data_IF_752178336549
#
_entry.id   IF_752178336549
#
_cell.length_a   1.000
_cell.length_b   1.000
_cell.length_c   1.000
_cell.angle_alpha   90.00
_cell.angle_beta   90.00
_cell.angle_gamma   90.00
#
_symmetry.space_group_name_H-M   'P 1'
#
loop_
_entity.id
_entity.type
_entity.pdbx_description
1 polymer ?
#
# COMPACT_ATOMS: atom_id res chain seq x y z
N UNK A 1 -32.57 -4.50 12.93
CA UNK A 1 -31.04 -4.05 12.79
C UNK A 1 -30.59 -4.73 12.22
N UNK A 2 -29.96 -3.98 11.17
CA UNK A 2 -28.38 -4.40 10.58
C UNK A 2 -27.42 -5.07 10.89
N UNK A 3 -27.28 -6.44 10.74
CA UNK A 3 -26.12 -6.99 11.32
C UNK A 3 -25.02 -6.83 10.55
N UNK A 4 -23.77 -7.40 10.72
CA UNK A 4 -22.26 -7.18 10.19
C UNK A 4 -22.33 -8.80 10.03
N UNK A 5 -22.08 -9.36 9.02
CA UNK A 5 -21.53 -10.71 8.38
C UNK A 5 -20.29 -11.18 9.63
N UNK A 6 -20.06 -12.48 10.04
CA UNK A 6 -19.07 -12.62 10.99
C UNK A 6 -17.53 -12.46 10.22
N UNK A 7 -17.83 -12.86 8.67
CA UNK A 7 -16.55 -12.34 7.90
C UNK A 7 -16.39 -11.16 7.58
N UNK A 8 -17.10 -10.17 8.13
CA UNK A 8 -17.11 -8.61 8.10
C UNK A 8 -16.64 -8.29 9.06
N UNK A 9 -16.74 -8.87 10.15
CA UNK A 9 -16.37 -8.35 11.57
C UNK A 9 -14.94 -8.93 12.01
N UNK A 10 -15.07 -9.85 11.43
CA UNK A 10 -13.60 -10.70 11.71
C UNK A 10 -12.42 -9.74 10.91
N UNK A 11 -12.87 -9.24 9.25
CA UNK A 11 -12.07 -8.44 8.22
C UNK A 11 -11.65 -6.86 9.42
N UNK A 12 -12.95 -6.42 9.55
CA UNK A 12 -12.92 -5.37 10.24
C UNK A 12 -11.71 -5.71 11.30
N UNK A 13 -11.58 -6.33 12.47
CA UNK A 13 -11.02 -6.45 13.78
C UNK A 13 -9.59 -6.49 13.39
N UNK A 14 -9.40 -7.24 12.43
CA UNK A 14 -7.95 -7.76 11.59
C UNK A 14 -7.31 -6.32 11.12
N UNK A 15 -8.41 -5.50 10.76
CA UNK A 15 -7.94 -4.14 10.04
C UNK A 15 -7.14 -2.97 11.51
N UNK A 16 -8.43 -3.02 12.31
CA UNK A 16 -8.49 -2.24 13.65
C UNK A 16 -7.09 -2.56 14.43
N UNK A 17 -6.85 -4.10 14.40
CA UNK A 17 -5.73 -4.93 15.09
C UNK A 17 -4.33 -4.15 14.57
N UNK A 18 -4.31 -3.99 13.27
CA UNK A 18 -2.74 -3.70 12.48
C UNK A 18 -3.18 -2.40 12.47
N UNK A 19 -3.64 -1.48 12.52
CA UNK A 19 -3.85 0.06 12.22
C UNK A 19 -3.66 0.47 14.11
N UNK A 20 -4.18 0.02 14.93
CA UNK A 20 -3.73 0.06 16.26
C UNK A 20 -2.47 -0.09 16.85
N UNK A 21 -1.96 -1.09 16.54
CA UNK A 21 -1.02 -1.81 16.75
C UNK A 21 0.56 -0.83 15.89
N UNK A 22 -0.11 -0.78 14.54
CA UNK A 22 0.68 -0.02 13.54
C UNK A 22 0.87 1.93 14.20
N UNK A 23 -0.17 2.14 14.54
CA UNK A 23 0.05 3.63 14.87
C UNK A 23 0.98 3.71 16.47
N UNK A 24 0.87 3.24 17.10
CA UNK A 24 1.14 2.42 18.40
C UNK A 24 2.87 2.44 17.82
N UNK A 25 3.38 1.44 17.10
CA UNK A 25 5.12 1.86 16.35
C UNK A 25 5.32 3.24 16.28
N UNK A 26 4.08 4.08 15.31
CA UNK A 26 4.84 5.48 15.17
C UNK A 26 4.84 6.27 15.96
N UNK A 27 3.95 6.11 16.88
CA UNK A 27 3.73 6.71 18.02
C UNK A 27 4.87 6.56 19.07
N UNK A 28 5.64 5.49 19.57
CA UNK A 28 6.41 5.68 20.24
C UNK A 28 7.95 5.56 19.43
N UNK A 29 8.28 6.00 18.02
CA UNK A 29 9.27 6.18 17.03
C UNK A 29 9.48 7.86 17.73
N UNK A 30 8.23 8.31 17.29
CA UNK A 30 8.29 10.00 17.81
C UNK A 30 8.04 10.59 19.52
N UNK A 31 7.76 10.22 19.97
CA UNK A 31 7.75 10.38 21.74
C UNK A 31 8.30 9.58 22.46
N UNK A 32 8.97 8.21 22.38
CA UNK A 32 10.21 7.49 22.69
C UNK A 32 9.04 7.42 24.69
N UNK A 33 7.56 6.71 24.31
CA UNK A 33 7.38 6.64 25.63
C UNK A 33 7.43 4.81 26.12
N UNK A 34 7.89 3.97 27.18
CA UNK A 34 8.07 3.10 27.87
C UNK A 34 6.78 2.23 27.59
N UNK A 35 6.22 1.98 26.41
CA UNK A 35 5.42 1.12 25.69
C UNK A 35 5.99 0.19 25.06
N UNK A 36 5.64 -0.71 25.15
CA UNK A 36 5.91 -1.89 24.33
C UNK A 36 4.82 -2.50 22.59
N UNK A 37 5.11 -1.97 21.49
CA UNK A 37 4.33 -2.24 20.54
C UNK A 37 4.13 -4.04 20.09
N UNK A 38 2.84 -4.67 20.23
CA UNK A 38 2.75 -5.55 19.85
C UNK A 38 3.90 -6.25 18.82
N UNK A 39 4.90 -7.95 18.38
CA UNK A 39 5.89 -7.89 17.94
C UNK A 39 4.94 -7.56 16.20
N UNK A 40 6.03 -7.57 15.25
CA UNK A 40 5.85 -7.14 13.84
C UNK A 40 4.71 -8.21 13.39
N UNK A 41 5.20 -9.52 13.52
CA UNK A 41 4.41 -10.39 13.49
C UNK A 41 3.51 -10.70 13.20
N UNK A 42 2.66 -9.86 14.60
CA UNK A 42 0.90 -9.21 14.36
C UNK A 42 0.12 -9.11 13.54
N UNK A 43 1.41 -8.06 13.01
CA UNK A 43 0.92 -6.74 11.66
C UNK A 43 0.56 -7.69 10.61
N UNK A 44 1.78 -8.75 10.59
CA UNK A 44 1.81 -9.81 9.15
C UNK A 44 0.46 -10.31 9.26
N UNK A 45 0.22 -10.98 10.39
CA UNK A 45 -0.33 -12.04 10.22
C UNK A 45 -1.87 -11.94 10.13
N UNK A 46 -2.13 -10.22 10.95
CA UNK A 46 -3.46 -9.74 10.72
C UNK A 46 -3.70 -9.02 9.29
N UNK A 47 -2.50 -8.47 8.49
CA UNK A 47 -2.51 -8.56 7.20
C UNK A 47 -3.05 -9.74 6.35
N UNK A 48 -2.33 -10.47 6.11
CA UNK A 48 -2.12 -11.66 5.42
C UNK A 48 -4.07 -12.32 5.58
N UNK A 49 -4.65 -12.47 6.88
CA UNK A 49 -5.50 -13.40 7.10
C UNK A 49 -6.65 -11.83 6.61
N UNK A 50 -6.74 -11.00 7.16
CA UNK A 50 -7.59 -9.73 5.88
C UNK A 50 -7.81 -9.67 4.93
N UNK A 51 -6.16 -9.64 4.07
CA UNK A 51 -6.63 -9.73 2.59
C UNK A 51 -7.14 -11.30 1.97
N UNK A 52 -7.03 -12.36 3.20
CA UNK A 52 -7.12 -13.70 2.48
C UNK A 52 -8.81 -13.77 2.31
N UNK A 53 -9.29 -13.21 3.49
CA UNK A 53 -10.92 -12.94 3.63
C UNK A 53 -11.03 -11.73 2.38
N UNK A 54 -10.99 -11.00 2.13
CA UNK A 54 -10.91 -10.29 0.78
C UNK A 54 -10.91 -10.80 -0.68
N UNK A 55 -10.28 -12.15 -0.47
CA UNK A 55 -10.07 -13.11 -1.75
C UNK A 55 -11.33 -14.03 -1.93
N UNK A 56 -11.97 -14.13 -0.77
CA UNK A 56 -13.16 -15.18 -0.50
C UNK A 56 -14.40 -15.16 -1.68
N UNK A 57 -14.58 -13.76 -2.41
CA UNK A 57 -15.67 -13.77 -3.60
C UNK A 57 -15.04 -14.20 -4.82
N UNK A 58 -13.44 -14.69 -4.93
CA UNK A 58 -12.56 -14.32 -5.87
C UNK A 58 -12.39 -16.29 -5.85
N UNK A 59 -12.94 -16.90 -4.87
CA UNK A 59 -12.28 -18.28 -4.91
C UNK A 59 -12.95 -19.26 -6.10
N UNK A 60 -14.05 -18.51 -6.88
CA UNK A 60 -14.61 -19.47 -7.80
C UNK A 60 -13.90 -19.90 -9.14
N UNK A 61 -12.45 -18.85 -9.03
CA UNK A 61 -11.61 -19.92 -10.51
C UNK A 61 -10.07 -19.04 -9.95
N UNK A 62 -8.98 -19.96 -10.27
CA UNK A 62 -7.94 -19.86 -9.58
C UNK A 62 -7.33 -18.85 -10.22
N UNK A 63 -7.47 -18.29 -11.85
CA UNK A 63 -7.30 -17.79 -13.01
C UNK A 63 -7.28 -16.11 -12.18
N UNK A 64 -8.67 -15.53 -11.04
CA UNK A 64 -9.37 -14.86 -11.05
C UNK A 64 -8.69 -14.37 -9.70
N UNK A 65 -8.19 -15.65 -8.66
CA UNK A 65 -7.41 -15.19 -7.49
C UNK A 65 -6.35 -14.27 -7.93
N UNK A 66 -5.50 -15.15 -9.00
CA UNK A 66 -3.97 -15.17 -9.14
C UNK A 66 -4.38 -13.52 -10.46
N UNK A 67 -5.20 -13.27 -10.45
CA UNK A 67 -5.50 -11.85 -11.24
C UNK A 67 -5.38 -10.80 -10.30
N UNK A 68 -5.65 -10.90 -8.93
CA UNK A 68 -5.59 -10.19 -7.54
C UNK A 68 -4.59 -9.58 -6.84
N UNK A 69 -5.04 -8.05 -7.05
CA UNK A 69 -3.74 -7.51 -6.27
C UNK A 69 -2.95 -7.89 -4.85
N UNK A 70 -4.46 -8.74 -3.99
CA UNK A 70 -4.20 -8.83 -2.92
C UNK A 70 -3.80 -9.91 -2.90
N UNK A 71 -3.41 -11.22 -3.90
CA UNK A 71 -2.50 -12.14 -3.58
C UNK A 71 -0.97 -11.71 -3.41
N UNK A 72 -0.70 -10.52 -4.38
CA UNK A 72 0.54 -10.11 -4.51
C UNK A 72 0.64 -9.48 -2.91
N UNK A 73 -0.37 -8.91 -2.42
CA UNK A 73 0.47 -8.20 -0.96
C UNK A 73 0.63 -9.43 -0.17
N UNK A 74 0.01 -11.06 -0.06
CA UNK A 74 0.03 -11.56 1.10
C UNK A 74 1.17 -12.56 0.40
N UNK A 75 1.83 -12.55 -0.81
CA UNK A 75 3.20 -12.68 -0.82
C UNK A 75 4.07 -11.88 -0.18
N UNK A 76 3.95 -10.71 -0.53
CA UNK A 76 4.69 -9.92 0.26
C UNK A 76 4.87 -9.98 2.24
N UNK A 77 3.87 -10.13 2.41
CA UNK A 77 3.95 -10.06 3.64
C UNK A 77 4.23 -11.51 4.25
N UNK A 78 4.46 -12.45 3.67
CA UNK A 78 4.86 -13.85 4.33
C UNK A 78 6.67 -13.95 3.91
N UNK A 79 6.84 -12.90 3.64
CA UNK A 79 8.16 -12.20 3.55
C UNK A 79 9.03 -11.88 5.36
N UNK A 80 7.76 -11.77 5.65
CA UNK A 80 7.84 -10.74 6.77
C UNK A 80 8.51 -9.45 6.73
N UNK A 81 7.96 -8.55 5.82
CA UNK A 81 8.97 -7.10 5.71
C UNK A 81 9.28 -6.51 7.12
N UNK A 82 9.89 -5.77 7.31
CA UNK A 82 10.08 -4.83 7.84
C UNK A 82 8.98 -3.96 8.44
N UNK A 83 9.20 -3.57 9.23
CA UNK A 83 8.08 -2.50 9.91
C UNK A 83 8.12 -1.41 8.69
N UNK A 84 8.62 -0.84 8.79
CA UNK A 84 8.90 0.32 7.70
C UNK A 84 7.93 0.62 6.54
N UNK A 85 8.42 -0.89 5.64
CA UNK A 85 7.81 -1.20 4.61
C UNK A 85 6.25 -1.24 4.63
N UNK A 86 5.73 -1.17 5.89
CA UNK A 86 4.62 -1.89 6.08
C UNK A 86 3.60 -0.64 5.85
N UNK A 87 4.06 0.55 5.58
CA UNK A 87 3.46 1.94 5.70
C UNK A 87 2.08 1.92 4.74
N UNK A 88 2.65 1.48 3.69
CA UNK A 88 1.33 2.04 2.69
C UNK A 88 -0.10 0.99 3.12
N UNK A 89 0.16 -0.19 3.37
CA UNK A 89 -1.11 -0.98 4.15
C UNK A 89 -1.63 -0.21 5.29
N UNK A 90 -0.87 0.07 5.76
CA UNK A 90 -1.37 1.09 6.94
C UNK A 90 -2.32 2.54 6.79
N UNK A 91 -1.77 2.78 5.61
CA UNK A 91 -2.48 4.34 4.92
C UNK A 91 -3.99 3.32 4.87
N UNK A 92 -3.55 2.48 3.28
CA UNK A 92 -4.64 1.76 2.78
C UNK A 92 -6.00 0.79 4.04
N UNK A 93 -4.99 0.73 4.64
CA UNK A 93 -6.09 -0.08 6.29
C UNK A 93 -6.97 1.22 6.83
N UNK A 94 -6.30 2.20 6.85
CA UNK A 94 -7.08 3.56 7.33
C UNK A 94 -8.77 3.93 6.48
N UNK A 95 -7.84 4.10 4.81
CA UNK A 95 -8.81 4.63 3.85
C UNK A 95 -9.57 3.09 3.73
N UNK A 96 -9.95 2.07 3.59
CA UNK A 96 -10.88 1.25 4.02
C UNK A 96 -12.18 1.10 4.97
N UNK A 97 -11.03 1.32 5.92
CA UNK A 97 -11.99 1.21 7.28
C UNK A 97 -12.47 2.50 7.59
N UNK A 98 -12.54 3.37 7.50
CA UNK A 98 -12.98 5.27 6.81
C UNK A 98 -14.30 4.56 5.79
N UNK A 99 -13.87 4.21 4.77
CA UNK A 99 -15.27 3.81 3.51
C UNK A 99 -16.43 2.80 4.31
N UNK A 100 -15.41 1.87 5.10
CA UNK A 100 -16.28 1.08 5.05
C UNK A 100 -16.97 1.03 6.79
N UNK A 101 -17.03 2.14 7.00
CA UNK A 101 -17.76 2.56 8.33
C UNK A 101 -18.95 3.39 7.66
N UNK A 102 -18.47 4.40 7.25
CA UNK A 102 -19.28 5.56 6.34
C UNK A 102 -20.50 4.60 5.38
N UNK A 103 -20.02 3.84 4.65
CA UNK A 103 -20.85 2.80 3.98
C UNK A 103 -22.20 1.86 5.05
N UNK A 104 -22.15 2.26 5.87
CA UNK A 104 -22.70 0.96 7.27
C UNK A 104 -23.06 2.43 8.17
N UNK A 105 -23.20 3.39 8.03
CA UNK A 105 -23.37 4.25 8.74
C UNK A 105 -24.80 3.96 10.34
N UNK A 106 -26.09 2.92 9.60
CA UNK A 106 -26.79 2.83 10.43
C UNK A 106 -26.10 1.49 11.54
N UNK A 107 -25.19 1.44 11.52
CA UNK A 107 -24.68 0.62 12.77
C UNK A 107 -23.36 1.23 13.20
N UNK A 108 -22.92 2.53 12.72
CA UNK A 108 -21.78 2.77 13.11
C UNK A 108 -22.11 4.34 13.88
N UNK A 109 -23.15 4.99 13.70
CA UNK A 109 -23.12 6.17 14.32
C UNK A 109 -23.29 6.67 15.41
N UNK A 110 -23.38 5.75 16.51
CA UNK A 110 -23.37 5.56 17.85
C UNK A 110 -21.79 5.70 18.49
N UNK A 111 -21.18 4.99 17.82
CA UNK A 111 -19.72 4.52 17.79
C UNK A 111 -18.69 5.86 17.80
N UNK A 112 -18.19 5.85 18.69
CA UNK A 112 -16.77 6.89 18.76
C UNK A 112 -15.93 6.92 17.39
N UNK A 113 -15.63 5.70 16.76
CA UNK A 113 -15.26 5.85 15.18
C UNK A 113 -16.23 6.43 14.37
N UNK A 114 -17.40 6.51 14.46
CA UNK A 114 -17.79 7.09 13.41
C UNK A 114 -17.09 8.75 12.86
N UNK A 115 -17.16 9.51 14.52
CA UNK A 115 -16.80 11.17 13.81
C UNK A 115 -15.44 11.14 13.21
N UNK A 116 -14.76 10.42 13.45
CA UNK A 116 -13.15 10.27 13.37
C UNK A 116 -13.53 10.14 11.56
N UNK A 117 -14.07 9.13 11.29
CA UNK A 117 -14.39 8.70 9.91
C UNK A 117 -15.05 9.56 9.13
N UNK A 118 -16.02 10.36 9.47
CA UNK A 118 -16.52 11.56 8.66
C UNK A 118 -15.22 12.73 8.59
N UNK A 119 -14.80 12.71 9.84
CA UNK A 119 -13.25 13.99 9.40
C UNK A 119 -12.64 13.27 8.08
N UNK A 120 -12.06 12.10 8.49
CA UNK A 120 -11.11 11.62 7.74
C UNK A 120 -12.06 11.56 6.07
N UNK A 121 -13.10 11.35 5.98
CA UNK A 121 -13.93 11.13 4.67
C UNK A 121 -13.00 12.73 3.76
N UNK A 122 -13.22 13.69 4.59
CA UNK A 122 -12.86 15.06 3.38
C UNK A 122 -11.60 14.71 2.78
N UNK A 123 -10.79 14.19 3.34
CA UNK A 123 -9.21 14.00 2.92
C UNK A 123 -9.35 12.77 1.99
N UNK A 124 -10.75 12.12 1.92
CA UNK A 124 -10.02 10.15 1.32
C UNK A 124 -9.62 10.24 0.18
N UNK A 125 -9.54 11.04 -0.79
CA UNK A 125 -9.33 10.76 -2.07
C UNK A 125 -7.72 11.01 -2.09
N UNK A 126 -7.12 11.97 -1.50
CA UNK A 126 -5.50 12.03 -0.56
C UNK A 126 -5.01 10.76 -0.16
N UNK A 127 -5.86 10.68 0.91
CA UNK A 127 -5.38 9.29 1.44
C UNK A 127 -4.85 7.77 0.77
N UNK A 128 -5.81 8.08 -0.15
CA UNK A 128 -5.60 6.51 -0.94
C UNK A 128 -4.95 7.06 -2.24
N UNK A 129 -4.66 8.39 -2.81
CA UNK A 129 -3.68 8.72 -3.53
C UNK A 129 -2.28 8.36 -2.55
N UNK A 130 -1.96 9.33 -1.51
CA UNK A 130 -0.65 8.93 -0.54
C UNK A 130 -0.30 7.46 -0.16
N UNK A 131 -1.11 7.11 -0.14
CA UNK A 131 -0.99 4.99 -0.01
C UNK A 131 -0.60 4.70 -1.00
N UNK A 132 -0.67 4.87 -2.55
CA UNK A 132 -0.59 4.11 -3.71
C UNK A 132 0.82 4.95 -3.95
N UNK A 133 0.75 6.09 -3.61
CA UNK A 133 2.53 6.78 -3.78
C UNK A 133 3.52 6.34 -2.59
N UNK A 134 2.98 6.12 -1.36
CA UNK A 134 4.20 5.33 -0.47
C UNK A 134 4.03 3.69 -0.78
N UNK A 135 3.50 3.17 -1.65
CA UNK A 135 3.70 1.82 -2.11
C UNK A 135 4.34 1.65 -3.53
N UNK A 136 4.37 2.72 -3.95
CA UNK A 136 5.62 3.02 -5.32
C UNK A 136 6.65 3.32 -4.27
N UNK A 137 7.63 4.04 -3.69
CA UNK A 137 8.55 4.30 -2.92
C UNK A 137 9.27 3.25 -2.10
N UNK A 138 7.68 2.31 -1.69
CA UNK A 138 8.11 1.08 -0.83
C UNK A 138 9.92 0.38 -1.68
N UNK A 139 9.58 -0.09 -3.21
CA UNK A 139 10.44 -0.38 -3.79
C UNK A 139 11.90 0.11 -3.56
N UNK A 140 11.93 1.39 -4.00
CA UNK A 140 13.32 1.82 -3.69
C UNK A 140 13.61 1.65 -2.25
N UNK A 141 12.48 1.45 -1.41
CA UNK A 141 13.53 2.14 -0.07
C UNK A 141 13.93 0.51 0.56
N UNK A 142 13.15 -0.19 0.21
CA UNK A 142 13.40 -1.96 0.06
C UNK A 142 14.64 -2.32 -0.30
N UNK A 143 14.71 -1.87 -1.37
CA UNK A 143 16.13 -2.24 -2.20
C UNK A 143 17.53 -1.49 -1.33
N UNK A 144 17.18 -0.76 -0.79
CA UNK A 144 18.28 0.68 0.34
C UNK A 144 18.65 -0.28 1.36
N UNK A 145 17.23 -0.90 1.80
CA UNK A 145 17.39 -1.46 3.33
C UNK A 145 18.15 -2.80 3.12
N UNK A 146 18.47 -3.43 1.79
CA UNK A 146 19.22 -4.83 1.96
C UNK A 146 20.93 -4.61 2.15
N UNK A 147 20.54 -3.34 1.68
CA UNK A 147 22.32 -2.88 2.19
C UNK A 147 22.17 -2.71 3.69
N UNK A 148 21.30 -2.57 3.98
CA UNK A 148 21.53 -2.34 5.81
C UNK A 148 21.05 -3.97 6.55
N UNK A 149 20.94 -4.55 5.56
CA UNK A 149 20.40 -6.09 6.16
C UNK A 149 19.17 -5.89 6.83
N UNK A 150 18.28 -5.07 7.01
CA UNK A 150 16.60 -4.99 7.12
C UNK A 150 16.10 -5.57 6.15
N UNK A 151 16.28 -5.46 4.96
CA UNK A 151 15.39 -6.01 3.87
C UNK A 151 15.73 -7.50 3.16
N UNK A 152 15.27 -8.41 2.56
CA UNK A 152 15.84 -9.26 2.08
C UNK A 152 15.42 -9.00 0.06
N UNK A 153 16.35 -9.92 -0.60
CA UNK A 153 16.15 -9.77 -2.31
C UNK A 153 14.81 -10.29 -2.04
N UNK A 154 14.25 -11.26 -1.49
CA UNK A 154 12.64 -12.20 -2.46
C UNK A 154 12.01 -10.93 -1.21
N UNK A 155 11.81 -10.20 -0.50
CA UNK A 155 10.73 -9.11 -0.20
C UNK A 155 10.81 -7.94 -1.25
N UNK A 156 12.46 -8.13 -1.71
CA UNK A 156 12.04 -6.77 -2.69
C UNK A 156 11.80 -7.19 -3.98
N UNK A 157 11.13 -8.49 -4.28
CA UNK A 157 11.40 -8.74 -5.66
C UNK A 157 9.74 -9.15 -5.49
N UNK A 158 9.38 -9.25 -4.10
CA UNK A 158 7.90 -9.87 -3.95
C UNK A 158 6.86 -8.06 -4.02
N UNK A 159 7.88 -7.25 -3.57
CA UNK A 159 7.11 -5.86 -3.33
C UNK A 159 7.32 -5.48 -5.17
N UNK A 160 7.82 -5.26 -6.00
CA UNK A 160 8.47 -5.28 -7.42
C UNK A 160 7.06 -6.37 -8.17
N UNK A 161 7.07 -7.63 -7.71
CA UNK A 161 5.89 -7.78 -8.53
C UNK A 161 4.10 -7.13 -7.82
N UNK A 162 4.36 -6.70 -6.73
CA UNK A 162 2.85 -6.82 -6.42
C UNK A 162 3.05 -4.92 -6.91
N UNK A 163 3.70 -3.82 -6.67
CA UNK A 163 3.33 -2.77 -7.16
C UNK A 163 3.54 -2.91 -8.62
N UNK A 164 4.04 -3.83 -9.96
CA UNK A 164 3.78 -4.19 -11.37
C UNK A 164 2.58 -4.72 -11.58
N UNK A 165 2.21 -5.69 -10.43
CA UNK A 165 0.65 -5.84 -10.68
C UNK A 165 -0.26 -4.42 -10.82
N UNK A 166 -0.46 -3.88 -9.69
CA UNK A 166 -1.29 -2.53 -9.23
C UNK A 166 -1.26 -1.76 -10.32
N UNK A 167 -0.19 -1.53 -11.04
CA UNK A 167 0.23 -0.71 -11.95
C UNK A 167 -0.25 -1.00 -13.48
N UNK A 168 -0.69 -2.34 -13.25
CA UNK A 168 -1.47 -2.77 -14.65
C UNK A 168 -2.76 -2.86 -14.85
N UNK A 169 -3.42 -3.32 -12.91
CA UNK A 169 -4.60 -3.63 -12.85
C UNK A 169 -5.36 -2.50 -12.42
N UNK A 170 -4.96 -1.31 -11.65
CA UNK A 170 -5.79 -0.41 -11.02
C UNK A 170 -4.79 1.23 -12.04
N UNK A 171 -5.93 1.96 -12.68
CA UNK A 171 -5.40 2.98 -13.37
C UNK A 171 -5.25 4.48 -12.26
N UNK A 172 -5.98 4.16 -10.90
CA UNK A 172 -4.87 5.19 -9.79
C UNK A 172 -3.48 4.92 -9.81
N UNK A 173 -2.78 3.96 -9.94
CA UNK A 173 -1.49 3.48 -9.81
C UNK A 173 -0.91 4.09 -10.98
N UNK A 174 -1.49 3.94 -12.13
CA UNK A 174 -0.60 4.73 -13.17
C UNK A 174 -0.70 5.42 -13.02
N UNK A 175 -2.11 6.86 -12.91
CA UNK A 175 -1.28 8.54 -12.71
C UNK A 175 -0.84 8.66 -11.55
N UNK A 176 -0.30 7.50 -10.62
CA UNK A 176 0.51 7.82 -9.39
C UNK A 176 2.29 7.78 -10.36
N UNK A 177 2.28 7.02 -11.18
CA UNK A 177 3.27 6.81 -11.51
C UNK A 177 3.82 7.89 -12.59
N UNK A 178 2.42 8.47 -12.87
CA UNK A 178 2.66 9.60 -14.06
C UNK A 178 3.09 10.81 -13.37
N UNK A 179 3.09 10.93 -12.20
CA UNK A 179 2.91 12.12 -11.26
C UNK A 179 4.31 12.14 -10.69
N UNK A 180 4.78 10.80 -10.49
CA UNK A 180 6.52 10.72 -10.28
C UNK A 180 6.81 11.24 -11.27
N UNK A 181 6.99 10.70 -12.53
CA UNK A 181 7.50 11.04 -13.53
C UNK A 181 7.53 12.55 -13.61
N UNK A 182 6.29 13.43 -13.51
CA UNK A 182 6.29 14.51 -13.53
C UNK A 182 7.40 15.19 -13.04
N UNK A 183 7.25 14.97 -11.84
CA UNK A 183 8.28 15.34 -10.59
C UNK A 183 9.69 14.88 -10.78
N UNK A 184 10.11 13.72 -11.43
CA UNK A 184 11.29 13.37 -12.22
C UNK A 184 11.83 14.69 -13.30
N UNK A 185 10.48 14.95 -13.93
CA UNK A 185 11.31 15.98 -14.99
C UNK A 185 10.89 17.53 -14.58
N UNK A 186 10.87 17.62 -13.84
CA UNK A 186 11.06 18.72 -12.67
C UNK A 186 12.11 19.36 -12.37
N UNK A 187 12.05 18.48 -11.38
CA UNK A 187 13.11 18.22 -10.73
C UNK A 187 14.91 17.82 -10.86
N UNK A 188 14.81 17.36 -12.44
CA UNK A 188 16.23 17.21 -13.43
C UNK A 188 16.91 18.33 -13.84
N UNK A 189 15.41 19.44 -13.77
CA UNK A 189 15.83 20.94 -14.56
C UNK A 189 16.90 21.62 -13.42
N UNK A 190 16.82 21.71 -12.15
CA UNK A 190 17.63 21.86 -11.00
C UNK A 190 19.18 21.34 -11.18
N UNK A 191 19.22 20.08 -11.57
CA UNK A 191 20.47 19.41 -11.59
C UNK A 191 21.53 19.79 -12.64
N UNK A 192 22.88 19.64 -12.64
CA UNK A 192 23.94 20.02 -13.33
C UNK A 192 23.45 18.95 -14.56
N UNK A 193 24.07 19.60 -15.82
CA UNK A 193 24.19 19.42 -17.44
C UNK A 193 24.04 17.93 -17.32
N UNK A 194 25.41 17.59 -17.01
CA UNK A 194 25.74 15.67 -17.30
C UNK A 194 24.73 15.37 -16.65
N UNK A 195 23.97 15.34 -15.43
CA UNK A 195 22.86 14.78 -15.37
C UNK A 195 21.58 14.73 -15.68
N UNK A 196 20.93 15.84 -16.46
CA UNK A 196 19.70 16.32 -17.42
C UNK A 196 20.36 15.34 -18.89
N UNK A 197 21.50 15.20 -19.23
CA UNK A 197 22.09 14.43 -20.26
C UNK A 197 21.25 12.97 -20.32
N UNK A 198 22.15 12.45 -19.21
CA UNK A 198 22.13 11.01 -18.76
C UNK A 198 20.37 10.62 -18.56
N UNK A 199 19.63 11.62 -17.92
CA UNK A 199 18.44 11.58 -17.51
C UNK A 199 17.73 11.54 -18.93
N UNK A 200 17.72 12.18 -19.81
CA UNK A 200 16.92 12.38 -21.29
C UNK A 200 17.03 10.94 -22.16
N UNK A 201 18.72 10.74 -22.02
CA UNK A 201 18.52 9.23 -22.76
C UNK A 201 17.96 8.38 -22.40
N UNK A 202 17.85 8.22 -21.22
CA UNK A 202 17.40 7.22 -20.29
C UNK A 202 15.47 7.26 -20.61
N UNK A 203 15.52 8.66 -20.28
CA UNK A 203 14.05 8.44 -20.76
C UNK A 203 13.43 8.54 -21.73
N UNK A 204 14.22 8.50 -23.01
CA UNK A 204 14.07 8.49 -24.65
C UNK A 204 14.18 7.36 -24.91
N UNK A 205 14.91 6.50 -24.69
CA UNK A 205 15.20 4.94 -24.71
C UNK A 205 14.37 4.01 -24.33
N UNK A 206 13.24 4.50 -22.85
CA UNK A 206 11.78 3.76 -22.59
C UNK A 206 10.74 4.59 -23.24
N UNK A 207 10.94 5.34 -23.66
CA UNK A 207 9.73 6.47 -24.88
C UNK A 207 9.93 5.07 -26.03
N UNK A 208 11.05 5.01 -26.82
CA UNK A 208 11.36 4.61 -28.08
C UNK A 208 11.22 2.94 -27.99
N UNK A 209 11.18 2.45 -26.66
CA UNK A 209 11.00 1.02 -26.89
C UNK A 209 9.62 0.54 -26.34
N UNK A 210 8.93 1.65 -25.83
CA UNK A 210 6.88 1.45 -25.84
C UNK A 210 6.41 1.79 -27.10
N UNK A 211 7.48 2.95 -27.82
CA UNK A 211 6.75 2.98 -29.45
C UNK A 211 6.58 1.82 -29.88
N UNK A 212 7.86 1.37 -29.94
CA UNK A 212 8.22 -0.31 -31.34
C UNK A 212 7.18 -1.45 -30.74
N UNK A 213 6.86 -1.50 -29.21
CA UNK A 213 6.30 -2.13 -28.62
C UNK A 213 4.28 -2.24 -29.47
N UNK A 214 3.95 -0.89 -29.83
CA UNK A 214 3.00 -0.63 -30.35
C UNK A 214 2.51 -1.08 -31.99
N UNK A 215 3.98 -1.21 -32.51
CA UNK A 215 4.03 -1.16 -34.27
C UNK A 215 4.22 -3.11 -34.34
N UNK A 216 4.28 -3.47 -33.68
CA UNK A 216 4.12 -5.10 -33.63
C UNK A 216 3.21 -5.60 -32.89
#
# INVERSE_FOLDING_TARGET
MPKLTPTKKVWMSLNMLFVANYSLYVILHLLRIPLYPLPNFVNVMSLVLSYSISLLPHLSSIGEVVAQPNVYCIAVFLTFPHEMLLLPFYLLAIYHMSSFVLSNRKIFETSCIYPVCVSLSAHHVALGRLALLAEAFTVPVSFLMIFFRKSSIVTCTALVAMVRQQYFTNPAMKSVFGEIRVLMDKWILSCPADIQEYYRKGRDFLVSTHTAKKLN
#
